data_IF_319750690409
#
_entry.id   IF_319750690409
#
_cell.length_a   1.000
_cell.length_b   1.000
_cell.length_c   1.000
_cell.angle_alpha   90.00
_cell.angle_beta   90.00
_cell.angle_gamma   90.00
#
_symmetry.space_group_name_H-M   'P 1'
#
loop_
_entity.id
_entity.type
_entity.pdbx_description
1 polymer ?
#
# COMPACT_ATOMS: atom_id res chain seq x y z
N UNK A 1 -17.76 -3.10 16.21
CA UNK A 1 -16.97 -2.82 14.95
C UNK A 1 -16.77 -3.59 14.40
N UNK A 2 -16.92 -4.55 13.02
CA UNK A 2 -16.28 -5.23 12.45
C UNK A 2 -14.98 -4.92 11.86
N UNK A 3 -14.15 -5.10 12.75
CA UNK A 3 -12.75 -4.94 11.97
C UNK A 3 -12.34 -5.62 10.35
N UNK A 4 -12.31 -5.07 9.39
CA UNK A 4 -11.42 -5.30 8.09
C UNK A 4 -10.54 -6.17 7.80
N UNK A 5 -10.33 -7.42 7.53
CA UNK A 5 -9.17 -8.10 7.47
C UNK A 5 -7.98 -7.34 6.88
N UNK A 6 -6.82 -7.61 7.01
CA UNK A 6 -5.83 -6.78 6.66
C UNK A 6 -5.62 -6.73 4.90
N UNK A 7 -6.31 -7.91 4.28
CA UNK A 7 -6.33 -7.88 2.75
C UNK A 7 -7.20 -7.04 2.36
N UNK A 8 -8.64 -6.97 2.99
CA UNK A 8 -9.39 -6.29 2.98
C UNK A 8 -9.21 -4.15 3.12
N UNK A 9 -8.44 -4.27 3.83
CA UNK A 9 -7.74 -2.81 4.22
C UNK A 9 -6.69 -2.61 3.05
N UNK A 10 -5.83 -3.38 3.00
CA UNK A 10 -4.97 -3.18 1.53
C UNK A 10 -5.58 -3.00 0.17
N UNK A 11 -6.68 -3.67 0.11
CA UNK A 11 -7.78 -3.58 -1.32
C UNK A 11 -8.36 -1.56 -1.03
N UNK A 12 -8.50 -1.63 -0.10
CA UNK A 12 -9.07 -0.19 -0.10
C UNK A 12 -8.38 1.01 0.00
N UNK A 13 -6.66 0.69 0.79
CA UNK A 13 -5.95 1.71 0.06
C UNK A 13 -5.42 2.05 -1.18
N UNK A 14 -5.85 0.27 -1.73
CA UNK A 14 -5.49 0.33 -3.71
C UNK A 14 -6.53 1.20 -4.57
N UNK A 15 -7.48 0.91 -3.75
CA UNK A 15 -8.55 1.52 -4.14
C UNK A 15 -8.86 3.26 -3.86
N UNK A 16 -8.16 4.01 -2.76
CA UNK A 16 -7.85 5.16 -2.40
C UNK A 16 -6.75 5.70 -3.64
N UNK A 17 -5.43 5.21 -3.30
CA UNK A 17 -4.66 5.68 -4.50
C UNK A 17 -5.19 5.37 -5.76
N UNK A 18 -5.76 4.97 -6.25
CA UNK A 18 -6.39 4.59 -8.09
C UNK A 18 -7.45 5.79 -7.60
N UNK A 19 -7.96 6.00 -6.74
CA UNK A 19 -9.14 7.48 -7.02
C UNK A 19 -8.22 8.83 -6.92
N UNK A 20 -7.08 8.84 -6.39
CA UNK A 20 -6.22 10.35 -6.43
C UNK A 20 -5.90 10.01 -7.58
N UNK A 21 -5.39 9.06 -8.35
CA UNK A 21 -4.37 8.61 -9.40
C UNK A 21 -5.12 9.63 -10.49
N UNK A 22 -6.53 8.97 -10.39
CA UNK A 22 -7.64 9.30 -11.56
C UNK A 22 -7.68 11.14 -11.85
N UNK A 23 -7.29 11.69 -10.87
CA UNK A 23 -7.83 13.39 -10.81
C UNK A 23 -6.24 14.04 -11.32
N UNK A 24 -5.14 12.97 -11.07
CA UNK A 24 -3.56 13.83 -11.36
C UNK A 24 -3.74 13.62 -12.88
N UNK A 25 -2.92 14.83 -13.95
CA UNK A 25 -2.83 14.92 -15.19
C UNK A 25 -1.29 13.90 -15.48
N UNK A 26 -1.41 12.76 -15.41
CA UNK A 26 -0.45 11.48 -15.70
C UNK A 26 0.52 12.22 -17.01
N UNK A 27 0.12 12.92 -17.88
CA UNK A 27 1.23 13.51 -19.23
C UNK A 27 1.86 14.70 -18.43
N UNK A 28 1.67 15.60 -17.47
CA UNK A 28 2.32 16.24 -16.73
C UNK A 28 3.34 15.96 -15.83
N UNK A 29 2.97 14.61 -14.92
CA UNK A 29 4.17 13.82 -14.04
C UNK A 29 5.54 13.99 -14.36
N UNK A 30 6.55 13.72 -14.00
CA UNK A 30 8.05 13.19 -14.74
C UNK A 30 8.02 12.14 -14.61
N UNK A 31 8.96 11.47 -15.67
CA UNK A 31 8.93 9.93 -15.75
C UNK A 31 9.22 9.59 -14.24
N UNK A 32 10.34 9.83 -13.50
CA UNK A 32 10.78 9.58 -11.80
C UNK A 32 9.56 9.24 -11.28
N UNK A 33 7.99 10.06 -11.19
CA UNK A 33 7.34 10.15 -10.21
C UNK A 33 6.21 8.89 -11.50
N UNK A 34 6.05 9.01 -12.80
CA UNK A 34 5.20 7.65 -12.74
C UNK A 34 5.56 6.24 -12.66
N UNK A 35 7.16 6.71 -12.22
CA UNK A 35 7.82 5.69 -11.75
C UNK A 35 7.45 5.13 -10.29
N UNK A 36 7.70 6.17 -9.39
CA UNK A 36 7.11 5.75 -8.37
C UNK A 36 5.59 4.89 -8.28
N UNK A 37 4.93 6.30 -8.75
CA UNK A 37 3.21 5.17 -9.16
C UNK A 37 3.32 3.98 -9.28
N UNK A 38 3.75 3.51 -10.28
CA UNK A 38 3.85 1.79 -10.76
C UNK A 38 4.85 1.35 -9.87
N UNK A 39 5.81 1.63 -9.05
CA UNK A 39 6.13 0.74 -7.94
C UNK A 39 5.51 0.83 -6.77
N UNK A 40 4.32 2.17 -6.40
CA UNK A 40 3.61 2.04 -5.44
C UNK A 40 2.61 0.91 -5.82
N UNK A 41 1.91 1.07 -6.63
CA UNK A 41 0.74 0.00 -7.47
C UNK A 41 0.98 -1.37 -7.02
N UNK A 42 2.79 -1.75 -7.79
CA UNK A 42 3.11 -2.93 -7.76
C UNK A 42 3.27 -3.91 -5.66
N UNK A 43 4.14 -2.95 -5.01
CA UNK A 43 4.11 -3.01 -3.88
C UNK A 43 2.72 -3.46 -3.08
N UNK A 44 1.56 -2.52 -3.40
CA UNK A 44 0.37 -2.59 -3.06
C UNK A 44 -0.34 -4.30 -3.57
N UNK A 45 -0.29 -4.23 -5.05
CA UNK A 45 -0.69 -5.77 -5.26
C UNK A 45 0.11 -6.74 -4.21
N UNK A 46 1.48 -6.71 -4.40
CA UNK A 46 2.18 -7.78 -3.66
C UNK A 46 1.42 -7.78 -2.03
N UNK A 47 1.67 -6.57 -1.48
CA UNK A 47 0.84 -6.69 -0.11
C UNK A 47 0.00 -7.36 0.05
N UNK A 48 -1.04 -7.03 -1.01
CA UNK A 48 -2.22 -7.67 -1.12
C UNK A 48 -2.62 -9.16 -0.57
N UNK A 49 -1.40 -9.75 -1.73
CA UNK A 49 -0.92 -11.20 -1.93
C UNK A 49 -1.12 -11.45 -0.59
N UNK A 50 0.01 -11.06 -0.24
CA UNK A 50 0.94 -11.54 1.09
C UNK A 50 0.30 -11.55 1.92
N UNK A 51 -0.29 -10.14 2.77
CA UNK A 51 -1.75 -10.93 3.29
C UNK A 51 -3.03 -11.48 3.27
N UNK A 52 -3.46 -11.75 1.85
CA UNK A 52 -4.15 -12.81 1.62
C UNK A 52 -3.65 -14.44 2.32
N UNK A 53 -2.46 -14.03 1.55
CA UNK A 53 -2.03 -15.81 2.05
C UNK A 53 -1.77 -15.89 3.49
N UNK A 54 -1.25 -15.14 4.21
CA UNK A 54 -1.18 -14.53 5.86
C UNK A 54 -2.76 -15.10 6.69
N UNK A 55 -3.74 -14.68 5.81
CA UNK A 55 -5.09 -14.64 6.15
C UNK A 55 -5.55 -15.88 6.18
N UNK A 56 -4.77 -17.06 4.81
CA UNK A 56 -5.42 -18.36 4.65
C UNK A 56 -4.46 -19.05 5.15
N UNK A 57 -3.30 -19.16 5.53
CA UNK A 57 -2.15 -19.89 5.79
C UNK A 57 -2.57 -20.84 7.11
N UNK A 58 -2.45 -22.24 7.18
CA UNK A 58 -3.00 -22.87 8.53
C UNK A 58 -2.02 -23.36 9.20
N UNK A 59 -0.54 -22.95 8.80
CA UNK A 59 0.62 -22.98 9.61
C UNK A 59 1.07 -21.87 10.31
N UNK A 60 1.52 -21.46 11.46
CA UNK A 60 1.84 -20.60 12.26
C UNK A 60 3.34 -20.08 11.03
N UNK A 61 4.28 -20.62 10.98
CA UNK A 61 5.66 -20.78 10.45
C UNK A 61 5.29 -19.87 8.44
N UNK A 62 4.46 -20.06 8.31
CA UNK A 62 4.18 -19.66 7.04
C UNK A 62 3.28 -18.48 7.33
N UNK A 63 2.19 -18.34 8.13
CA UNK A 63 1.51 -17.28 8.37
C UNK A 63 2.64 -16.08 8.98
N UNK A 64 3.61 -16.32 9.63
CA UNK A 64 4.73 -15.43 10.17
C UNK A 64 5.70 -15.08 8.35
N UNK A 65 5.86 -15.83 8.15
CA UNK A 65 6.85 -15.59 6.66
C UNK A 65 6.02 -14.67 6.13
N UNK A 66 4.25 -14.43 5.83
CA UNK A 66 3.96 -13.86 5.04
C UNK A 66 3.46 -12.52 5.16
N UNK A 67 3.30 -12.37 6.94
CA UNK A 67 3.51 -11.35 7.49
C UNK A 67 4.50 -10.66 7.28
N UNK A 68 5.77 -11.55 7.63
CA UNK A 68 6.97 -10.06 6.68
C UNK A 68 6.75 -9.70 5.49
N UNK A 69 6.68 -10.67 4.70
CA UNK A 69 6.65 -10.26 3.35
C UNK A 69 6.25 -9.07 3.09
N UNK A 70 4.59 -9.22 3.39
CA UNK A 70 3.29 -8.42 3.53
C UNK A 70 3.93 -6.67 4.02
N UNK A 71 4.09 -6.87 5.30
CA UNK A 71 5.08 -5.54 5.93
C UNK A 71 6.12 -5.15 5.24
N UNK A 72 7.15 -5.88 4.26
CA UNK A 72 8.01 -5.42 3.70
C UNK A 72 7.64 -4.35 2.58
N UNK A 73 6.85 -5.24 1.91
CA UNK A 73 6.04 -4.45 0.89
C UNK A 73 4.83 -3.60 1.09
N UNK A 74 4.29 -3.58 2.55
CA UNK A 74 3.73 -2.49 3.25
C UNK A 74 4.31 -1.12 3.19
N UNK A 75 6.01 -1.11 3.43
CA UNK A 75 6.83 0.03 3.84
C UNK A 75 7.30 0.60 2.62
N UNK A 76 7.77 -0.62 1.86
CA UNK A 76 8.29 0.19 0.50
C UNK A 76 6.87 1.05 -0.46
N UNK A 77 5.47 0.26 -0.24
CA UNK A 77 4.77 1.65 -0.25
C UNK A 77 4.55 2.89 0.07
N UNK A 78 4.82 2.62 1.46
CA UNK A 78 5.30 4.12 2.24
C UNK A 78 5.85 5.40 1.70
N UNK A 79 7.13 4.33 1.27
CA UNK A 79 8.35 5.00 0.66
C UNK A 79 7.73 5.34 -0.31
N UNK A 80 7.31 4.56 -1.57
CA UNK A 80 6.82 5.36 -2.66
C UNK A 80 5.74 6.15 -2.46
N UNK A 81 4.94 6.30 -1.82
CA UNK A 81 3.60 7.61 -1.55
C UNK A 81 4.39 8.93 -1.14
N UNK A 82 5.42 8.90 -0.62
CA UNK A 82 6.18 9.84 -0.09
C UNK A 82 7.26 10.46 -1.44
N UNK A 83 7.51 9.41 -2.20
CA UNK A 83 8.54 9.63 -3.51
C UNK A 83 7.52 10.24 -4.33
N UNK A 84 6.53 10.04 -4.72
CA UNK A 84 5.17 10.82 -5.53
C UNK A 84 4.88 11.70 -5.63
N UNK A 85 5.17 12.31 -4.19
CA UNK A 85 4.58 13.21 -3.71
C UNK A 85 5.77 14.43 -4.34
N UNK A 86 6.75 14.04 -4.09
CA UNK A 86 7.67 15.18 -4.47
C UNK A 86 7.41 15.55 -5.77
N UNK A 87 6.36 14.74 -6.48
CA UNK A 87 6.04 15.42 -8.34
C UNK A 87 4.94 15.80 -8.09
N UNK A 88 4.32 16.16 -6.89
CA UNK A 88 2.57 16.95 -6.53
C UNK A 88 1.68 15.87 -7.38
N UNK A 89 1.91 14.61 -6.49
CA UNK A 89 0.93 13.60 -7.46
C UNK A 89 -0.24 13.60 -5.99
N UNK A 90 0.53 13.12 -4.78
CA UNK A 90 -0.52 13.13 -3.87
C UNK A 90 0.33 14.24 -2.82
N UNK A 91 -0.73 15.36 -2.33
CA UNK A 91 -1.21 15.58 -1.43
C UNK A 91 -0.52 15.84 -0.19
N UNK A 92 -0.48 16.86 0.72
CA UNK A 92 0.04 16.22 2.46
C UNK A 92 -0.90 15.65 2.81
N UNK A 93 -2.45 15.83 2.68
CA UNK A 93 -3.38 15.26 3.44
C UNK A 93 -3.06 13.52 2.65
N UNK A 94 -3.31 13.61 1.62
CA UNK A 94 -3.20 12.00 0.80
C UNK A 94 -2.32 11.12 1.59
N UNK A 95 -0.71 12.06 1.70
CA UNK A 95 0.29 11.23 2.32
C UNK A 95 -0.15 10.58 3.63
N UNK A 96 -0.29 11.89 4.56
CA UNK A 96 -0.42 11.63 6.04
C UNK A 96 -1.40 10.60 6.15
N UNK A 97 -3.13 10.75 5.84
CA UNK A 97 -3.84 9.47 5.70
C UNK A 97 -3.27 7.69 4.83
N UNK A 98 -2.72 7.67 3.81
CA UNK A 98 -2.31 6.52 3.38
C UNK A 98 -0.93 6.03 4.08
N UNK A 99 -0.36 7.04 4.68
CA UNK A 99 0.70 6.22 5.72
C UNK A 99 0.17 5.64 6.80
N UNK A 100 -0.82 6.70 7.26
CA UNK A 100 -1.35 5.99 8.71
C UNK A 100 -2.38 4.87 8.49
N UNK A 101 -3.18 4.81 7.40
CA UNK A 101 -3.81 3.18 7.00
C UNK A 101 -2.38 2.19 6.90
N UNK A 102 -1.85 2.33 5.91
CA UNK A 102 -0.63 1.61 5.89
C UNK A 102 -0.12 1.03 7.55
N UNK A 103 0.56 1.82 8.05
CA UNK A 103 0.60 1.58 9.00
C UNK A 103 0.01 0.64 10.26
N UNK A 104 -1.17 0.86 10.30
CA UNK A 104 -2.19 0.16 10.66
C UNK A 104 -2.11 -1.21 10.13
N UNK A 105 -2.68 -1.46 8.77
CA UNK A 105 -1.89 -2.37 8.56
C UNK A 105 -0.75 -3.60 8.95
N UNK A 106 0.37 -2.84 8.64
CA UNK A 106 2.07 -3.12 9.35
C UNK A 106 1.33 -3.69 10.48
N UNK A 107 0.95 -3.07 11.67
CA UNK A 107 1.04 -3.24 13.39
C UNK A 107 -0.24 -4.33 13.15
N UNK A 108 -1.16 -4.19 12.65
CA UNK A 108 -2.02 -5.87 12.71
C UNK A 108 -1.29 -6.89 12.15
N UNK A 109 -0.57 -7.59 11.42
CA UNK A 109 0.29 -8.40 11.24
C UNK A 109 0.67 -8.68 12.27
N UNK A 110 0.72 -9.85 13.06
CA UNK A 110 1.52 -10.59 13.96
C UNK A 110 2.45 -11.68 13.39
#
# INVERSE_FOLDING_TARGET
MNSKSPSARVKDIEGQVNRILRRVNMDEVPEKGRRAISELKQNLIDSRIYTQDYELSEMRQEQLDNAKKAKKWLNSSRAQVLRASEFDVFGAIDVAQLSAEIETVIVDLK
#
